data_IF_944053682039
#
_entry.id   IF_944053682039
#
_cell.length_a   1.000
_cell.length_b   1.000
_cell.length_c   1.000
_cell.angle_alpha   90.00
_cell.angle_beta   90.00
_cell.angle_gamma   90.00
#
_symmetry.space_group_name_H-M   'P 1'
#
loop_
_entity.id
_entity.type
_entity.pdbx_description
1 polymer ?
#
# COMPACT_ATOMS: atom_id res chain seq x y z
N UNK A 1 1.73 -16.26 9.14
CA UNK A 1 1.21 -15.19 9.13
C UNK A 1 1.19 -14.50 8.69
N UNK A 2 -0.34 -13.82 8.01
CA UNK A 2 -0.18 -12.51 7.26
C UNK A 2 -0.34 -10.71 8.14
N UNK A 3 0.23 -10.28 7.85
CA UNK A 3 0.39 -8.78 8.17
C UNK A 3 -0.01 -7.95 7.58
N UNK A 4 -0.23 -6.90 7.76
CA UNK A 4 -1.01 -5.67 7.31
C UNK A 4 0.07 -4.94 6.48
N UNK A 5 -0.01 -4.26 4.82
CA UNK A 5 1.12 -3.52 4.43
C UNK A 5 0.24 -2.63 3.60
N UNK A 6 0.98 -1.75 3.05
CA UNK A 6 0.45 -0.37 2.10
C UNK A 6 1.50 -0.28 1.34
N UNK A 7 0.88 0.08 0.45
CA UNK A 7 1.80 0.57 -1.16
C UNK A 7 1.92 1.80 -0.87
N UNK A 8 3.32 2.39 -1.93
CA UNK A 8 3.02 3.62 -2.13
C UNK A 8 3.14 3.45 -4.44
N UNK A 9 1.85 4.02 -4.54
CA UNK A 9 1.93 4.08 -5.62
C UNK A 9 1.66 5.43 -6.49
N UNK A 10 2.51 5.40 -7.60
CA UNK A 10 2.23 6.58 -8.21
C UNK A 10 1.24 6.61 -9.67
N UNK A 11 -0.13 7.71 -10.06
CA UNK A 11 -0.34 7.41 -11.12
C UNK A 11 -0.65 8.49 -11.84
N UNK A 12 -1.12 8.33 -13.15
CA UNK A 12 -0.22 9.41 -14.87
C UNK A 12 -0.67 10.94 -14.24
N UNK A 13 -1.38 10.90 -13.63
CA UNK A 13 -2.19 12.58 -13.36
C UNK A 13 -2.21 12.77 -11.76
N UNK A 14 -1.82 12.18 -11.35
CA UNK A 14 -1.62 12.34 -10.06
C UNK A 14 -0.66 12.59 -8.85
N UNK A 15 -0.20 12.87 -7.75
CA UNK A 15 1.06 12.48 -7.19
C UNK A 15 1.23 11.09 -5.83
N UNK A 16 2.14 10.92 -5.71
CA UNK A 16 2.59 9.93 -5.40
C UNK A 16 1.90 9.82 -3.88
N UNK A 17 1.17 8.62 -4.16
CA UNK A 17 0.07 8.72 -2.67
C UNK A 17 0.38 7.32 -1.89
N UNK A 18 -0.32 7.12 -0.88
CA UNK A 18 -0.10 6.05 0.00
C UNK A 18 -1.25 5.21 -0.07
N UNK A 19 -1.58 3.66 -0.33
CA UNK A 19 -2.97 3.03 0.06
C UNK A 19 -2.91 1.71 0.87
N UNK A 20 -3.86 1.51 0.86
CA UNK A 20 -3.91 0.19 1.70
C UNK A 20 -5.30 -0.17 2.38
N UNK A 21 -5.30 -1.03 3.37
CA UNK A 21 -4.56 -1.86 3.63
C UNK A 21 -4.42 -3.38 2.98
N UNK A 22 -3.28 -4.16 2.90
CA UNK A 22 -3.62 -5.19 2.15
C UNK A 22 -2.93 -6.32 3.12
N UNK A 23 -2.91 -7.72 3.21
CA UNK A 23 -2.55 -8.16 3.80
C UNK A 23 -1.91 -9.28 3.38
N UNK A 24 -0.41 -9.70 3.58
CA UNK A 24 0.55 -10.49 3.26
C UNK A 24 1.31 -11.60 4.00
N UNK A 25 1.99 -12.32 3.65
CA UNK A 25 2.59 -12.76 4.74
C UNK A 25 4.17 -12.60 4.59
N UNK A 26 4.59 -11.49 4.04
CA UNK A 26 5.64 -11.31 3.85
C UNK A 26 6.34 -10.97 2.69
N UNK A 27 7.53 -10.06 2.34
CA UNK A 27 7.52 -8.92 1.65
C UNK A 27 7.41 -9.39 -0.13
N UNK A 28 8.24 -11.07 -0.44
CA UNK A 28 7.42 -11.43 -1.90
C UNK A 28 6.09 -11.11 -1.88
N UNK A 29 5.49 -11.95 -0.94
CA UNK A 29 3.92 -12.51 -0.84
C UNK A 29 3.42 -10.73 -0.95
N UNK A 30 3.49 -9.73 -0.27
CA UNK A 30 3.17 -8.29 -0.36
C UNK A 30 3.19 -7.81 -1.59
N UNK A 31 4.21 -8.28 -2.45
CA UNK A 31 4.86 -7.41 -3.59
C UNK A 31 3.06 -7.67 -4.56
N UNK A 32 2.91 -9.12 -4.52
CA UNK A 32 2.11 -10.16 -5.28
C UNK A 32 0.42 -9.47 -4.62
N UNK A 33 0.28 -9.16 -3.37
CA UNK A 33 -0.74 -8.77 -3.05
C UNK A 33 -1.27 -7.20 -3.21
N UNK A 34 0.01 -6.68 -3.62
CA UNK A 34 -0.16 -5.04 -3.81
C UNK A 34 -0.69 -4.91 -5.46
N UNK A 35 -0.11 -5.80 -6.41
CA UNK A 35 -0.48 -6.04 -7.60
C UNK A 35 -2.05 -5.96 -7.74
N UNK A 36 -2.37 -7.05 -6.70
CA UNK A 36 -3.82 -7.24 -7.30
C UNK A 36 -4.42 -6.44 -6.63
N UNK A 37 -4.43 -6.05 -5.30
CA UNK A 37 -5.12 -4.46 -4.46
C UNK A 37 -5.08 -3.54 -5.75
N UNK A 38 -3.87 -2.55 -6.05
CA UNK A 38 -4.02 -1.79 -6.66
C UNK A 38 -4.62 -2.03 -7.92
N UNK A 39 -4.67 -3.11 -9.24
CA UNK A 39 -5.50 -3.38 -10.07
C UNK A 39 -6.82 -3.14 -10.06
N UNK A 40 -6.99 -3.65 -8.65
CA UNK A 40 -8.47 -3.94 -8.22
C UNK A 40 -9.31 -2.69 -8.11
N UNK A 41 -8.96 -1.28 -7.49
CA UNK A 41 -9.16 0.01 -7.16
C UNK A 41 -8.41 0.92 -7.49
N UNK A 42 -7.51 1.16 -8.63
CA UNK A 42 -7.23 2.17 -9.24
C UNK A 42 -6.63 1.87 -10.81
N UNK A 43 -6.13 3.04 -11.47
CA UNK A 43 -6.34 2.88 -12.85
C UNK A 43 -5.02 1.48 -13.42
N UNK A 44 -4.75 0.73 -14.40
CA UNK A 44 -4.12 -0.09 -14.55
C UNK A 44 -2.29 0.63 -14.92
N UNK A 45 -2.51 2.04 -15.34
CA UNK A 45 -0.85 2.49 -15.47
C UNK A 45 -0.40 2.89 -14.34
N UNK A 46 -1.20 2.51 -12.85
CA UNK A 46 -0.89 3.22 -11.97
C UNK A 46 0.36 1.93 -11.64
N UNK A 47 1.58 2.64 -11.35
CA UNK A 47 3.15 2.19 -10.54
C UNK A 47 2.91 2.04 -9.43
N UNK A 48 3.17 1.09 -8.49
CA UNK A 48 3.46 0.53 -7.44
C UNK A 48 4.70 1.26 -7.28
N UNK A 49 5.66 2.19 -6.41
CA UNK A 49 6.63 2.41 -6.16
C UNK A 49 7.80 2.09 -4.77
N UNK A 50 6.86 1.38 -3.98
CA UNK A 50 7.22 1.01 -2.88
C UNK A 50 5.94 0.01 -2.37
N UNK A 51 6.54 -0.55 -0.84
CA UNK A 51 5.90 -1.42 0.01
C UNK A 51 6.52 -0.87 1.04
N UNK A 52 5.58 -1.60 2.04
CA UNK A 52 6.23 -1.86 3.39
C UNK A 52 4.81 -1.99 4.85
N UNK A 53 5.22 -2.37 5.18
CA UNK A 53 4.26 -2.86 6.69
C UNK A 53 3.94 -2.22 7.35
N UNK A 54 2.78 -2.10 7.80
CA UNK A 54 1.87 -0.70 7.94
C UNK A 54 0.49 -0.76 8.00
N UNK A 55 -0.81 0.14 8.36
CA UNK A 55 -1.67 0.19 8.19
C UNK A 55 -1.95 1.79 7.84
N UNK A 56 -3.25 1.64 7.20
CA UNK A 56 -3.69 3.20 6.72
C UNK A 56 -4.88 3.35 7.29
N UNK A 57 -4.72 4.39 8.01
CA UNK A 57 -5.50 5.14 8.97
C UNK A 57 -5.98 6.45 8.41
N UNK A 58 -7.52 6.38 8.18
CA UNK A 58 -8.53 7.82 7.77
C UNK A 58 -8.82 8.37 9.36
N UNK A 59 -7.85 10.00 9.32
CA UNK A 59 -8.19 10.53 10.59
C UNK A 59 -9.04 11.55 10.16
N UNK A 60 -9.24 12.70 10.70
CA UNK A 60 -10.02 14.03 10.41
C UNK A 60 -9.27 14.73 9.90
N UNK A 61 -7.86 14.83 9.81
CA UNK A 61 -6.89 15.17 9.79
C UNK A 61 -6.01 14.86 8.33
N UNK A 62 -7.01 13.72 8.11
CA UNK A 62 -6.61 12.79 6.70
C UNK A 62 -6.02 11.57 6.77
N UNK A 63 -4.86 11.06 5.79
CA UNK A 63 -4.59 9.39 6.42
C UNK A 63 -3.40 9.54 7.16
N UNK A 64 -3.77 8.82 7.64
CA UNK A 64 -2.28 8.23 8.52
C UNK A 64 -1.76 6.91 8.43
N UNK A 65 -0.28 6.95 8.34
CA UNK A 65 0.16 5.47 8.02
C UNK A 65 0.85 5.01 9.31
N UNK A 66 0.23 4.23 9.99
CA UNK A 66 1.12 3.61 11.30
C UNK A 66 1.89 2.18 10.44
N UNK A 67 3.39 2.51 10.45
CA UNK A 67 4.48 1.73 10.19
C UNK A 67 4.77 0.95 11.43
N UNK A 68 5.15 -0.13 10.96
CA UNK A 68 6.00 -0.96 11.83
C UNK A 68 7.44 -0.45 12.00
N UNK A 69 8.22 -1.05 13.06
CA UNK A 69 9.10 -0.49 13.11
C UNK A 69 10.07 -1.43 13.14
N UNK A 70 10.41 -1.67 11.80
CA UNK A 70 11.12 -2.52 11.56
C UNK A 70 12.56 -3.26 12.22
N UNK A 71 12.48 -2.40 12.84
CA UNK A 71 13.17 -2.90 13.53
C UNK A 71 14.14 -4.02 13.49
#
# INVERSE_FOLDING_TARGET
>A
MKASWVAKVRCPDREVFWVGSFYADGRTDAKRAARRFVSSILPLDTMIVAIAPGKLTLTLDGPEIDMEDGK
#
